data_IF_837976238566
#
_entry.id   IF_837976238566
#
_cell.length_a   1.000
_cell.length_b   1.000
_cell.length_c   1.000
_cell.angle_alpha   90.00
_cell.angle_beta   90.00
_cell.angle_gamma   90.00
#
_symmetry.space_group_name_H-M   'P 1'
#
loop_
_entity.id
_entity.type
_entity.pdbx_description
1 polymer ?
#
# COMPACT_ATOMS: atom_id res chain seq x y z
N UNK A 1 -19.17 9.41 -2.17
CA UNK A 1 -17.80 8.89 -2.97
C UNK A 1 -18.02 8.86 -4.36
N UNK A 2 -17.59 9.61 -5.11
CA UNK A 2 -17.26 9.95 -6.58
C UNK A 2 -16.04 8.65 -6.96
N UNK A 3 -16.87 7.56 -7.64
CA UNK A 3 -16.06 6.37 -7.75
C UNK A 3 -14.77 6.95 -9.31
N UNK A 4 -14.01 7.13 -8.75
CA UNK A 4 -12.85 7.54 -9.87
C UNK A 4 -12.41 6.57 -10.61
N UNK A 5 -12.16 6.54 -12.07
CA UNK A 5 -11.21 5.49 -12.98
C UNK A 5 -10.01 5.27 -12.87
N UNK A 6 -9.34 4.82 -11.75
CA UNK A 6 -7.93 5.24 -11.25
C UNK A 6 -7.43 4.46 -12.31
N UNK A 7 -7.70 3.48 -13.10
CA UNK A 7 -7.21 2.29 -14.28
C UNK A 7 -6.92 3.34 -15.54
N UNK A 8 -8.21 4.44 -15.59
CA UNK A 8 -7.80 4.91 -16.86
C UNK A 8 -6.76 6.13 -16.52
N UNK A 9 -6.70 6.96 -15.19
CA UNK A 9 -5.91 7.72 -14.84
C UNK A 9 -4.39 7.28 -14.71
N UNK A 10 -4.16 5.67 -14.43
CA UNK A 10 -3.11 5.20 -14.66
C UNK A 10 -2.27 5.38 -16.05
N UNK A 11 -3.42 4.99 -17.03
CA UNK A 11 -2.79 5.29 -18.50
C UNK A 11 -2.49 6.56 -18.79
N UNK A 12 -3.09 7.56 -18.86
CA UNK A 12 -2.94 8.84 -19.23
C UNK A 12 -1.63 9.36 -18.77
N UNK A 13 -1.71 9.33 -17.31
CA UNK A 13 -0.47 9.58 -17.04
C UNK A 13 0.88 8.78 -16.70
N UNK A 14 0.90 7.93 -17.68
CA UNK A 14 2.07 6.98 -18.22
C UNK A 14 3.64 7.45 -18.00
N UNK A 15 3.54 8.70 -19.18
CA UNK A 15 4.26 9.42 -18.82
C UNK A 15 5.32 9.97 -17.59
N UNK A 16 4.31 10.41 -17.24
CA UNK A 16 4.49 10.85 -15.76
C UNK A 16 4.99 9.85 -14.52
N UNK A 17 4.47 8.36 -14.42
CA UNK A 17 5.04 7.95 -13.65
C UNK A 17 6.16 6.99 -14.60
N UNK A 18 6.77 6.85 -15.58
CA UNK A 18 8.16 6.59 -15.99
C UNK A 18 8.64 7.92 -15.68
N UNK A 19 8.91 8.76 -16.03
CA UNK A 19 9.81 10.20 -15.79
C UNK A 19 9.97 9.97 -13.91
N UNK A 20 8.80 9.72 -13.01
CA UNK A 20 8.89 9.97 -11.43
C UNK A 20 9.96 8.82 -11.34
N UNK A 21 9.83 7.47 -12.28
CA UNK A 21 10.23 6.10 -11.78
C UNK A 21 12.14 6.44 -11.92
N UNK A 22 12.48 7.00 -12.81
CA UNK A 22 13.96 7.32 -13.19
C UNK A 22 14.31 8.68 -12.70
N UNK A 23 13.21 9.41 -11.62
CA UNK A 23 14.08 10.74 -11.21
C UNK A 23 14.29 9.77 -9.87
N UNK A 24 13.60 8.94 -9.52
CA UNK A 24 13.98 7.70 -8.21
C UNK A 24 15.41 7.21 -8.24
N UNK A 25 15.23 6.28 -9.37
CA UNK A 25 16.60 5.50 -10.10
C UNK A 25 17.81 6.44 -10.08
N UNK A 26 18.06 7.59 -10.48
CA UNK A 26 18.87 8.97 -10.46
C UNK A 26 19.19 9.09 -9.02
N UNK A 27 18.50 9.21 -7.75
CA UNK A 27 18.54 8.74 -6.90
C UNK A 27 19.05 7.95 -5.95
N UNK A 28 19.73 6.89 -6.57
CA UNK A 28 20.08 5.66 -6.24
C UNK A 28 18.72 4.06 -6.33
N UNK A 29 18.43 4.38 -6.38
CA UNK A 29 16.86 3.73 -5.85
C UNK A 29 17.07 2.64 -7.76
N UNK A 30 17.72 1.87 -8.14
CA UNK A 30 17.35 1.47 -9.46
C UNK A 30 16.18 0.15 -9.98
N UNK A 31 15.92 -0.06 -8.68
CA UNK A 31 14.91 -1.52 -8.71
C UNK A 31 13.15 -0.60 -9.35
N UNK A 32 13.39 1.03 -8.97
CA UNK A 32 12.14 1.22 -9.10
C UNK A 32 11.00 1.28 -10.50
N UNK A 33 10.56 0.64 -10.44
CA UNK A 33 9.00 0.43 -11.68
C UNK A 33 8.06 1.40 -11.75
N UNK A 34 7.23 1.57 -12.66
CA UNK A 34 6.45 2.71 -12.73
C UNK A 34 5.01 2.21 -12.23
N UNK A 35 4.66 0.79 -11.97
CA UNK A 35 3.88 0.26 -10.69
C UNK A 35 4.25 0.68 -9.56
N UNK A 36 5.69 0.48 -9.12
CA UNK A 36 6.10 0.88 -7.81
C UNK A 36 5.41 2.35 -7.66
N UNK A 37 5.83 3.43 -8.06
CA UNK A 37 5.44 4.46 -8.36
C UNK A 37 4.02 4.76 -7.91
N UNK A 38 3.35 4.24 -8.80
CA UNK A 38 1.55 4.46 -8.91
C UNK A 38 1.17 3.81 -7.69
N UNK A 39 1.28 1.99 -7.32
CA UNK A 39 1.30 1.60 -5.96
C UNK A 39 1.64 3.09 -4.99
N UNK A 40 2.67 3.33 -5.04
CA UNK A 40 3.22 4.68 -3.64
C UNK A 40 2.35 5.58 -3.57
N UNK A 41 1.76 6.07 -4.71
CA UNK A 41 0.88 7.03 -4.81
C UNK A 41 -0.99 6.44 -4.60
N UNK A 42 -1.41 5.33 -4.91
CA UNK A 42 -2.45 4.66 -4.51
C UNK A 42 -2.55 4.66 -2.70
N UNK A 43 -1.06 4.19 -2.15
CA UNK A 43 -1.12 4.09 -0.94
C UNK A 43 -1.07 6.05 -0.24
N UNK A 44 -1.07 7.02 -0.69
CA UNK A 44 -1.26 8.06 -0.55
C UNK A 44 -2.39 8.78 -0.31
N UNK A 45 -3.30 8.04 -1.36
CA UNK A 45 -4.75 8.27 -1.76
C UNK A 45 -5.32 9.18 -0.92
N UNK A 46 -5.80 8.05 0.09
CA UNK A 46 -6.50 8.74 1.41
C UNK A 46 -6.20 9.66 2.55
N UNK A 47 -5.12 10.08 2.20
CA UNK A 47 -4.27 11.44 3.07
C UNK A 47 -4.16 12.52 1.70
N UNK A 48 -4.49 12.48 0.93
CA UNK A 48 -4.73 13.77 0.20
C UNK A 48 -6.54 14.15 -0.05
N UNK A 49 -6.17 15.06 -0.54
CA UNK A 49 -8.01 15.98 -0.28
C UNK A 49 -8.35 15.53 -2.32
N UNK A 50 -8.91 14.80 -2.56
CA UNK A 50 -9.19 14.28 -3.88
C UNK A 50 -10.53 15.10 -4.07
N UNK A 51 -10.13 16.23 -5.44
CA UNK A 51 -11.41 17.04 -6.21
C UNK A 51 -12.40 16.16 -6.61
N UNK A 52 -13.85 16.26 -6.49
CA UNK A 52 -14.86 15.58 -6.80
C UNK A 52 -14.83 15.52 -8.63
N UNK A 53 -14.03 16.94 -9.06
CA UNK A 53 -13.95 16.47 -10.85
C UNK A 53 -11.98 16.21 -10.60
N UNK A 54 -11.62 15.16 -10.75
CA UNK A 54 -10.08 14.62 -11.27
C UNK A 54 -10.19 15.70 -12.71
N UNK A 55 -9.25 16.45 -12.62
CA UNK A 55 -8.18 17.24 -13.95
C UNK A 55 -6.92 16.41 -13.64
N UNK A 56 -6.64 16.03 -15.41
CA UNK A 56 -4.90 15.95 -15.53
C UNK A 56 -4.10 16.55 -14.68
N UNK A 57 -3.72 17.66 -14.90
CA UNK A 57 -2.70 18.32 -13.37
C UNK A 57 -2.62 18.41 -12.35
N UNK A 58 -4.08 17.86 -11.75
CA UNK A 58 -4.00 17.57 -10.65
C UNK A 58 -3.37 16.11 -9.95
N UNK A 59 -3.47 15.37 -10.70
CA UNK A 59 -2.67 14.09 -11.26
C UNK A 59 -1.07 13.99 -11.18
N UNK A 60 -1.45 14.85 -11.66
CA UNK A 60 0.36 15.10 -12.45
C UNK A 60 1.15 15.84 -11.66
N UNK A 61 0.61 16.99 -10.73
CA UNK A 61 0.73 17.60 -9.47
C UNK A 61 1.60 16.97 -8.27
N UNK A 62 0.37 15.96 -7.83
CA UNK A 62 0.83 14.93 -7.12
C UNK A 62 1.45 13.87 -7.18
N UNK A 63 1.55 13.61 -8.39
CA UNK A 63 2.85 12.53 -8.39
C UNK A 63 4.13 13.36 -8.86
N UNK A 64 4.22 14.30 -9.06
CA UNK A 64 5.65 14.83 -8.76
C UNK A 64 5.80 15.46 -7.26
N UNK A 65 5.02 15.65 -6.44
CA UNK A 65 4.89 15.89 -5.03
C UNK A 65 5.56 14.81 -4.49
N UNK A 66 5.19 13.61 -4.73
CA UNK A 66 6.19 12.83 -4.47
C UNK A 66 7.42 12.47 -4.17
N UNK A 67 7.99 12.69 -2.76
CA UNK A 67 9.38 12.41 -2.65
C UNK A 67 9.69 10.95 -2.41
N UNK A 68 11.08 10.83 -2.60
CA UNK A 68 12.26 9.49 -2.68
C UNK A 68 11.50 9.22 -1.04
N UNK A 69 11.48 9.76 -0.13
CA UNK A 69 11.05 9.45 1.69
C UNK A 69 9.92 8.85 1.92
N UNK A 70 9.00 9.19 0.81
CA UNK A 70 7.53 8.55 1.21
C UNK A 70 7.25 7.00 0.08
N UNK A 71 8.45 6.95 -0.59
CA UNK A 71 8.69 5.66 -1.19
C UNK A 71 9.08 4.83 -0.45
N UNK A 72 10.03 5.27 0.32
CA UNK A 72 10.94 4.82 1.75
C UNK A 72 9.94 4.11 2.48
N UNK A 73 9.41 5.22 3.43
CA UNK A 73 8.40 4.82 4.51
C UNK A 73 7.26 3.63 3.49
N UNK A 74 6.81 3.52 2.41
CA UNK A 74 5.89 2.85 1.68
C UNK A 74 6.25 1.56 1.44
N UNK A 75 7.33 1.18 1.21
CA UNK A 75 8.12 0.21 1.13
C UNK A 75 8.68 -0.50 2.28
N UNK A 76 8.76 0.25 3.06
CA UNK A 76 9.36 -0.51 4.55
C UNK A 76 7.86 -0.99 5.07
N UNK A 77 6.67 -0.28 4.74
CA UNK A 77 5.46 -0.42 5.46
C UNK A 77 4.64 -2.27 4.91
N UNK A 78 5.34 -2.31 3.44
CA UNK A 78 5.13 -3.47 2.43
C UNK A 78 5.57 -4.47 2.95
N UNK A 79 6.99 -4.61 3.38
CA UNK A 79 8.05 -4.95 4.06
C UNK A 79 7.40 -6.30 4.87
N UNK A 80 7.02 -5.09 5.87
CA UNK A 80 6.04 -5.40 6.96
C UNK A 80 4.91 -6.45 6.79
N UNK A 81 3.67 -5.97 5.71
CA UNK A 81 2.79 -6.95 5.34
C UNK A 81 3.07 -8.11 4.96
N UNK A 82 4.48 -8.60 4.83
CA UNK A 82 4.81 -10.26 5.01
C UNK A 82 3.24 -11.23 5.08
N UNK A 83 3.91 -11.83 4.22
CA UNK A 83 2.59 -13.70 4.25
C UNK A 83 2.21 -13.04 5.45
N UNK A 84 1.04 -13.61 5.64
CA UNK A 84 -0.24 -13.14 6.89
C UNK A 84 -0.24 -15.06 7.61
N UNK A 85 0.99 -15.04 8.00
CA UNK A 85 1.96 -16.29 8.53
C UNK A 85 0.66 -16.55 9.58
N UNK A 86 -0.14 -16.19 10.63
CA UNK A 86 -0.71 -15.89 11.78
C UNK A 86 -1.89 -15.88 11.39
N UNK A 87 -2.84 -15.73 10.06
CA UNK A 87 -4.31 -15.15 9.49
C UNK A 87 -4.98 -16.53 10.03
N UNK A 88 -4.11 -17.57 9.74
CA UNK A 88 -4.73 -19.13 9.91
C UNK A 88 -4.80 -20.01 10.94
N UNK A 89 -4.39 -19.14 12.01
CA UNK A 89 -3.74 -19.83 13.32
C UNK A 89 -4.68 -19.10 14.38
N UNK A 90 -5.89 -20.38 14.93
CA UNK A 90 -6.33 -19.90 15.88
C UNK A 90 -5.82 -19.29 17.02
N UNK A 91 -6.09 -17.56 17.49
CA UNK A 91 -5.09 -17.14 18.82
C UNK A 91 -4.73 -18.67 20.14
N UNK A 92 -3.35 -18.45 20.30
CA UNK A 92 -2.96 -19.59 21.59
C UNK A 92 -3.72 -18.90 22.41
N UNK A 93 -4.89 -19.74 22.98
CA UNK A 93 -5.56 -19.29 24.28
C UNK A 93 -4.90 -19.70 25.59
N UNK A 94 -3.92 -18.67 26.07
CA UNK A 94 -3.36 -19.11 26.90
C UNK A 94 -3.84 -19.54 28.43
N UNK A 95 -5.42 -19.39 28.49
CA UNK A 95 -5.89 -19.99 29.45
C UNK A 95 -6.02 -21.43 29.62
N UNK A 96 -6.11 -21.58 30.61
CA UNK A 96 -5.88 -23.65 31.38
C UNK A 96 -7.24 -24.14 30.93
N UNK A 97 -8.51 -23.46 30.72
CA UNK A 97 -9.88 -23.27 30.81
C UNK A 97 -10.12 -24.87 30.00
N UNK A 98 -8.79 -25.14 28.85
CA UNK A 98 -9.91 -26.53 27.86
C UNK A 98 -9.39 -27.63 29.28
N UNK A 99 -8.55 -27.51 30.09
CA UNK A 99 -7.95 -28.86 30.55
C UNK A 99 -8.87 -29.01 32.25
N UNK A 100 -9.97 -28.45 32.37
CA UNK A 100 -10.65 -29.05 33.68
C UNK A 100 -12.30 -29.38 32.56
N UNK A 101 -12.39 -29.45 31.39
CA UNK A 101 -13.26 -29.99 30.85
C UNK A 101 -13.12 -31.63 30.56
N UNK A 102 -11.87 -32.09 30.58
CA UNK A 102 -11.58 -33.27 30.70
C UNK A 102 -11.83 -34.64 31.99
N UNK A 103 -12.00 -33.81 32.86
CA UNK A 103 -11.79 -34.39 33.96
C UNK A 103 -13.35 -34.87 34.64
N UNK A 104 -14.68 -33.60 34.36
CA UNK A 104 -16.09 -34.13 33.97
C UNK A 104 -16.29 -35.08 33.31
N UNK A 105 -15.83 -35.71 32.08
CA UNK A 105 -16.15 -37.10 31.49
C UNK A 105 -15.94 -37.91 31.85
N UNK A 106 -15.35 -38.32 32.67
CA UNK A 106 -14.58 -39.44 33.43
C UNK A 106 -15.16 -39.66 35.15
N UNK A 107 -16.07 -39.51 35.41
CA UNK A 107 -16.95 -39.95 36.26
C UNK A 107 -18.04 -40.04 35.91
#
# INVERSE_FOLDING_TARGET
MTKHNWDYWKKEVKPVLQSKAEEWQLLGHDRVSQEDVWACFMSMLPRLDVPETLRPHWVVQQLFHLNVNHYMNWLTLEAYRGPSWFNDEEPIDFRLNHYEKKKEVLE
#
